data_IF_431693229542
#
_entry.id   IF_431693229542
#
_cell.length_a   1.000
_cell.length_b   1.000
_cell.length_c   1.000
_cell.angle_alpha   90.00
_cell.angle_beta   90.00
_cell.angle_gamma   90.00
#
_symmetry.space_group_name_H-M   'P 1'
#
loop_
_entity.id
_entity.type
_entity.pdbx_description
1 polymer ?
#
# COMPACT_ATOMS: atom_id res chain seq x y z
N UNK A 1 -14.31 6.12 -5.66
CA UNK A 1 -13.09 7.12 -6.00
C UNK A 1 -13.09 7.00 -7.80
N UNK A 2 -13.61 8.03 -8.01
CA UNK A 2 -11.89 7.98 -9.80
C UNK A 2 -11.24 8.29 -9.72
N UNK A 3 -9.95 7.60 -8.97
CA UNK A 3 -8.42 7.64 -9.15
C UNK A 3 -8.55 8.05 -10.60
N UNK A 4 -7.75 9.21 -10.24
CA UNK A 4 -7.09 9.96 -11.93
C UNK A 4 -5.62 9.43 -11.84
N UNK A 5 -5.39 9.13 -13.42
CA UNK A 5 -3.95 9.26 -13.63
C UNK A 5 -3.35 10.10 -13.28
N UNK A 6 -2.11 10.68 -13.10
CA UNK A 6 -0.98 12.24 -13.71
C UNK A 6 -0.60 11.41 -14.57
N UNK A 7 -0.06 12.39 -15.06
CA UNK A 7 1.32 12.57 -16.24
C UNK A 7 2.19 11.20 -16.13
N UNK A 8 2.57 11.00 -15.17
CA UNK A 8 3.44 9.82 -14.45
C UNK A 8 3.20 8.89 -13.96
N UNK A 9 1.89 8.53 -13.11
CA UNK A 9 1.72 7.94 -12.24
C UNK A 9 -0.22 7.10 -12.21
N UNK A 10 -0.22 5.95 -12.01
CA UNK A 10 -1.12 5.71 -12.07
C UNK A 10 -1.71 4.88 -10.74
N UNK A 11 -3.40 5.04 -10.36
CA UNK A 11 -3.53 4.70 -9.11
C UNK A 11 -4.40 3.32 -8.72
N UNK A 12 -4.15 2.34 -8.16
CA UNK A 12 -4.61 1.03 -8.55
C UNK A 12 -5.43 0.73 -6.88
N UNK A 13 -5.69 -0.41 -6.93
CA UNK A 13 -5.69 -1.35 -5.55
C UNK A 13 -4.50 -2.04 -5.20
N UNK A 14 -4.51 -2.39 -3.86
CA UNK A 14 -3.52 -3.40 -3.35
C UNK A 14 -4.21 -4.74 -3.77
N UNK A 15 -2.96 -5.57 -4.10
CA UNK A 15 -3.39 -7.63 -4.33
C UNK A 15 -2.55 -7.90 -3.25
N UNK A 16 -2.38 -9.21 -3.16
CA UNK A 16 -1.60 -10.43 -2.59
C UNK A 16 -0.22 -10.18 -3.09
N UNK A 17 -0.12 -9.86 -4.49
CA UNK A 17 1.15 -9.84 -5.33
C UNK A 17 1.80 -9.20 -4.79
N UNK A 18 1.24 -7.56 -4.34
CA UNK A 18 2.02 -6.43 -4.27
C UNK A 18 2.54 -6.48 -2.78
N UNK A 19 2.73 -7.45 -2.08
CA UNK A 19 3.31 -7.57 -0.76
C UNK A 19 4.77 -7.28 -0.43
N UNK A 20 5.63 -7.55 -1.43
CA UNK A 20 6.98 -7.22 -1.23
C UNK A 20 7.29 -5.67 -1.05
N UNK A 21 6.37 -4.93 -2.52
CA UNK A 21 6.43 -3.28 -1.84
C UNK A 21 5.76 -2.99 -0.56
N UNK A 22 4.80 -3.59 -0.11
CA UNK A 22 4.66 -3.39 1.36
C UNK A 22 5.51 -3.68 2.56
N UNK A 23 6.23 -4.66 2.15
CA UNK A 23 7.12 -5.12 3.04
C UNK A 23 8.43 -4.22 3.07
N UNK A 24 8.75 -3.63 1.89
CA UNK A 24 9.85 -2.52 1.78
C UNK A 24 9.57 -1.20 2.44
N UNK A 25 8.59 -0.72 2.14
CA UNK A 25 8.28 0.34 3.27
C UNK A 25 7.95 0.05 4.32
N UNK A 26 7.41 -0.92 4.93
CA UNK A 26 6.98 -0.86 6.51
C UNK A 26 7.88 -1.78 7.23
N UNK A 27 8.86 -2.64 6.68
CA UNK A 27 9.98 -2.68 7.42
C UNK A 27 11.16 -2.08 7.43
N UNK A 28 11.20 -1.38 6.47
CA UNK A 28 12.42 -0.05 6.78
C UNK A 28 12.04 0.99 7.75
N UNK A 29 13.17 1.07 8.84
CA UNK A 29 13.47 1.61 9.62
C UNK A 29 13.35 2.73 9.63
N UNK A 30 14.23 3.21 8.66
CA UNK A 30 14.24 4.99 8.10
C UNK A 30 13.19 5.56 7.77
N UNK A 31 12.34 4.44 6.75
CA UNK A 31 11.25 4.98 6.99
C UNK A 31 9.90 5.36 7.61
N UNK A 32 9.93 4.05 8.53
CA UNK A 32 8.70 4.15 9.76
C UNK A 32 9.07 5.14 10.69
N UNK A 33 10.43 5.57 10.96
CA UNK A 33 10.52 6.76 12.05
C UNK A 33 9.45 7.84 11.85
N UNK A 34 9.04 8.14 10.95
CA UNK A 34 8.44 9.26 10.04
C UNK A 34 6.97 9.15 9.92
N UNK A 35 6.64 7.79 10.49
CA UNK A 35 5.01 6.63 10.74
C UNK A 35 4.55 7.33 11.54
N UNK A 36 3.91 8.56 12.79
CA UNK A 36 3.85 7.94 14.18
C UNK A 36 3.01 6.89 14.55
N UNK A 37 3.80 6.56 15.22
CA UNK A 37 2.77 5.15 16.72
C UNK A 37 3.13 3.75 15.46
N UNK A 38 3.92 3.66 14.75
CA UNK A 38 4.15 1.96 13.91
C UNK A 38 5.80 1.94 13.94
N UNK A 39 6.13 0.84 14.89
CA UNK A 39 7.45 -0.27 14.42
C UNK A 39 7.66 -0.43 13.03
N UNK A 40 8.77 -0.91 12.27
CA UNK A 40 8.63 -1.95 11.36
C UNK A 40 8.45 -2.97 11.58
N UNK A 41 7.49 -3.69 10.29
CA UNK A 41 6.64 -4.46 10.39
C UNK A 41 7.69 -5.85 9.91
N UNK A 42 7.62 -7.22 10.33
CA UNK A 42 8.11 -8.25 9.51
C UNK A 42 7.38 -8.52 8.68
N UNK A 43 7.65 -9.49 7.11
CA UNK A 43 7.25 -9.88 6.39
C UNK A 43 5.66 -10.98 6.93
N UNK A 44 5.79 -11.43 7.75
CA UNK A 44 4.62 -12.10 8.25
C UNK A 44 4.08 -11.12 8.53
N UNK A 45 4.08 -10.27 9.37
CA UNK A 45 2.94 -9.27 9.80
C UNK A 45 2.22 -8.45 8.21
N UNK A 46 3.60 -8.10 7.41
CA UNK A 46 2.33 -7.37 6.20
C UNK A 46 1.74 -8.60 5.73
N UNK A 47 2.23 -9.65 5.70
CA UNK A 47 1.33 -10.70 5.01
C UNK A 47 0.32 -11.26 5.85
N UNK A 48 0.45 -10.96 6.92
CA UNK A 48 -1.11 -11.52 7.42
C UNK A 48 -2.02 -10.92 8.82
N UNK A 49 -1.23 -9.47 8.46
CA UNK A 49 -1.78 -8.72 9.25
C UNK A 49 -2.36 -7.40 8.35
N UNK A 50 -1.28 -6.48 7.77
CA UNK A 50 -1.27 -5.69 7.00
C UNK A 50 -2.22 -5.45 5.79
N UNK A 51 -1.71 -6.92 4.80
CA UNK A 51 -2.67 -6.96 3.66
C UNK A 51 -4.05 -7.27 3.59
N UNK A 52 -4.71 -8.14 4.40
CA UNK A 52 -5.90 -8.48 4.80
C UNK A 52 -6.68 -7.03 5.25
N UNK A 53 -6.04 -5.99 5.89
CA UNK A 53 -6.54 -4.67 6.43
C UNK A 53 -6.38 -3.78 5.41
N UNK A 54 -5.91 -4.03 4.66
CA UNK A 54 -6.09 -3.27 3.42
C UNK A 54 -7.27 -3.55 2.53
N UNK A 55 -6.92 -4.74 2.22
CA UNK A 55 -8.35 -5.49 1.42
C UNK A 55 -9.39 -5.26 1.57
N UNK A 56 -10.00 -5.44 3.60
CA UNK A 56 -11.05 -4.54 4.14
C UNK A 56 -11.17 -3.59 3.94
N UNK A 57 -10.55 -2.81 4.10
CA UNK A 57 -10.52 -1.25 4.02
C UNK A 57 -11.53 -0.93 2.72
N UNK A 58 -11.63 -1.17 1.51
CA UNK A 58 -12.35 -1.61 0.11
C UNK A 58 -13.36 -1.70 0.13
N UNK A 59 -14.12 -2.35 0.81
CA UNK A 59 -15.26 -2.88 1.41
C UNK A 59 -16.28 -1.63 1.90
N UNK A 60 -15.32 -1.04 2.41
CA UNK A 60 -16.58 0.57 3.40
C UNK A 60 -16.75 1.09 1.91
N UNK A 61 -16.77 0.99 0.88
CA UNK A 61 -17.28 1.91 -0.37
C UNK A 61 -15.86 2.25 -1.16
N UNK A 62 -16.30 2.64 -2.82
CA UNK A 62 -15.21 2.61 -3.25
C UNK A 62 -14.62 4.17 -2.93
N UNK A 63 -14.43 5.11 -1.86
CA UNK A 63 -13.84 6.18 -1.96
C UNK A 63 -12.97 6.10 -0.58
N UNK A 64 -12.97 4.80 0.31
CA UNK A 64 -11.89 4.87 1.49
C UNK A 64 -11.55 3.26 1.22
N UNK A 65 -10.21 3.06 1.83
CA UNK A 65 -8.87 2.32 1.70
C UNK A 65 -8.00 3.39 1.65
N UNK A 66 -6.64 2.45 1.10
CA UNK A 66 -4.90 1.99 0.84
C UNK A 66 -4.59 1.95 -0.43
N UNK A 67 -4.38 2.90 -1.30
CA UNK A 67 -4.40 3.07 -2.54
C UNK A 67 -2.85 3.30 -3.17
N UNK A 68 -2.34 2.25 -3.86
CA UNK A 68 -0.64 2.62 -4.05
C UNK A 68 -1.09 3.29 -5.58
N UNK A 69 0.35 3.87 -5.25
CA UNK A 69 0.96 4.80 -6.49
C UNK A 69 1.67 3.86 -7.16
N UNK A 70 1.92 3.60 -8.65
CA UNK A 70 2.89 3.31 -10.05
C UNK A 70 3.14 4.06 -10.72
N UNK A 71 4.47 3.89 -11.16
CA UNK A 71 4.53 4.62 -12.61
C UNK A 71 4.24 4.04 -13.39
N UNK A 72 3.72 4.99 -14.59
CA UNK A 72 3.31 4.56 -15.74
C UNK A 72 4.32 4.12 -16.60
N UNK A 73 4.47 3.31 -16.79
CA UNK A 73 5.71 2.49 -17.85
C UNK A 73 5.47 3.11 -18.93
N UNK A 74 6.27 3.75 -19.44
CA UNK A 74 6.23 4.32 -20.78
C UNK A 74 7.13 3.47 -21.33
N UNK A 75 6.24 2.61 -22.58
CA UNK A 75 7.12 2.01 -23.04
C UNK A 75 7.71 2.91 -24.38
#
# INVERSE_FOLDING_TARGET
MILTNTKRLTFGRYSEYDLEYLFELKGDSDVMKYITLVRPMTMEEVKNKLIPRIMKSYTHGPDFGIFPAFLINDN
#
